data_IF_863429829446
#
_entry.id   IF_863429829446
#
_cell.length_a   1.000
_cell.length_b   1.000
_cell.length_c   1.000
_cell.angle_alpha   90.00
_cell.angle_beta   90.00
_cell.angle_gamma   90.00
#
_symmetry.space_group_name_H-M   'P 1'
#
loop_
_entity.id
_entity.type
_entity.pdbx_description
1 polymer ?
#
# COMPACT_ATOMS: atom_id res chain seq x y z
N UNK A 1 -21.43 -19.89 -0.39
CA UNK A 1 -20.34 -20.28 -0.30
C UNK A 1 -19.66 -18.76 0.23
N UNK A 2 -19.46 -18.88 1.73
CA UNK A 2 -18.43 -17.76 2.08
C UNK A 2 -17.11 -17.61 1.86
N UNK A 3 -17.15 -16.75 0.69
CA UNK A 3 -15.91 -15.95 0.22
C UNK A 3 -14.68 -15.90 1.11
N UNK A 4 -13.62 -16.71 1.65
CA UNK A 4 -12.75 -16.15 2.78
C UNK A 4 -12.00 -15.11 1.76
N UNK A 5 -12.29 -14.10 2.73
CA UNK A 5 -11.52 -12.56 2.26
C UNK A 5 -10.35 -12.65 1.69
N UNK A 6 -9.99 -13.07 0.48
CA UNK A 6 -8.21 -12.91 0.38
C UNK A 6 -7.61 -11.80 1.06
N UNK A 7 -6.54 -12.71 1.89
CA UNK A 7 -5.82 -11.87 2.45
C UNK A 7 -4.58 -10.75 1.71
N UNK A 8 -4.77 -10.65 1.00
CA UNK A 8 -4.07 -9.32 0.21
C UNK A 8 -5.13 -8.42 0.03
N UNK A 9 -6.38 -8.88 -0.56
CA UNK A 9 -7.66 -7.53 -0.61
C UNK A 9 -7.58 -7.25 0.93
N UNK A 10 -8.08 -8.10 1.67
CA UNK A 10 -7.98 -7.33 3.20
C UNK A 10 -6.89 -6.10 3.22
N UNK A 11 -5.57 -6.95 3.25
CA UNK A 11 -4.68 -5.49 2.97
C UNK A 11 -4.38 -4.42 2.50
N UNK A 12 -5.06 -4.55 1.32
CA UNK A 12 -5.81 -2.82 0.64
C UNK A 12 -6.70 -2.28 1.67
N UNK A 13 -7.45 -3.18 2.24
CA UNK A 13 -8.76 -2.15 3.09
C UNK A 13 -7.89 -1.46 3.96
N UNK A 14 -6.70 -1.83 4.70
CA UNK A 14 -6.17 -1.31 5.70
C UNK A 14 -5.09 -0.53 5.16
N UNK A 15 -4.34 -0.75 4.14
CA UNK A 15 -2.96 0.22 3.43
C UNK A 15 -3.42 1.37 2.37
N UNK A 16 -4.91 1.55 2.06
CA UNK A 16 -5.07 2.26 1.09
C UNK A 16 -5.44 3.86 2.00
N UNK A 17 -5.93 3.85 2.66
CA UNK A 17 -6.58 4.76 3.76
C UNK A 17 -5.44 5.44 4.34
N UNK A 18 -4.13 4.94 3.97
CA UNK A 18 -2.63 5.45 4.48
C UNK A 18 -2.49 7.05 3.75
N UNK A 19 -2.64 6.37 2.39
CA UNK A 19 -2.47 7.27 1.44
C UNK A 19 -3.38 8.44 1.38
N UNK A 20 -4.32 8.36 1.59
CA UNK A 20 -5.17 9.40 2.26
C UNK A 20 -5.03 10.28 3.56
N UNK A 21 -4.25 9.67 4.54
CA UNK A 21 -3.57 10.46 5.54
C UNK A 21 -4.63 10.25 6.92
N UNK A 22 -5.70 8.62 6.83
CA UNK A 22 -6.00 8.25 8.13
C UNK A 22 -4.64 7.38 8.51
N UNK A 23 -4.90 7.50 9.48
CA UNK A 23 -4.05 6.52 10.68
C UNK A 23 -4.42 5.25 10.25
N UNK A 24 -3.81 4.35 10.76
CA UNK A 24 -3.44 2.80 10.30
C UNK A 24 -4.48 2.27 11.81
N UNK A 25 -5.37 1.89 11.32
CA UNK A 25 -6.45 1.24 12.01
C UNK A 25 -6.81 -0.11 12.77
N UNK A 26 -5.63 -1.10 12.43
CA UNK A 26 -5.15 -2.63 13.03
C UNK A 26 -3.57 -2.01 13.47
N UNK A 27 -3.18 -2.95 14.30
CA UNK A 27 -1.78 -3.08 14.45
C UNK A 27 -1.15 -3.66 13.23
N UNK A 28 0.35 -3.17 13.55
CA UNK A 28 1.12 -3.66 11.84
C UNK A 28 1.94 -5.01 12.28
N UNK A 29 1.56 -5.43 13.34
CA UNK A 29 1.62 -7.41 13.17
C UNK A 29 0.36 -7.71 12.35
N UNK A 30 -0.65 -7.25 12.24
CA UNK A 30 -1.90 -7.74 11.99
C UNK A 30 -1.59 -7.73 10.42
N UNK A 31 -0.81 -6.56 10.10
CA UNK A 31 -0.25 -6.26 8.47
C UNK A 31 0.17 -7.36 7.71
N UNK A 32 1.33 -7.68 8.78
CA UNK A 32 2.54 -8.42 8.57
C UNK A 32 1.77 -10.07 8.74
N UNK A 33 0.99 -10.58 8.88
CA UNK A 33 0.30 -12.15 8.90
C UNK A 33 -0.37 -11.74 7.68
N UNK A 34 -0.97 -10.44 7.39
CA UNK A 34 -1.63 -11.01 5.52
C UNK A 34 -0.79 -11.00 4.71
N UNK A 35 0.59 -10.46 4.91
CA UNK A 35 1.41 -10.18 3.77
C UNK A 35 1.92 -11.51 3.61
N UNK A 36 2.53 -11.98 5.05
CA UNK A 36 3.23 -13.73 5.32
C UNK A 36 1.94 -14.56 4.72
N UNK A 37 1.15 -14.90 5.02
CA UNK A 37 0.05 -15.33 4.14
C UNK A 37 -0.19 -15.60 2.25
N UNK A 38 -0.33 -14.09 1.99
CA UNK A 38 -0.05 -13.64 0.72
C UNK A 38 0.81 -14.51 -0.02
N UNK A 39 1.80 -14.37 0.58
CA UNK A 39 3.27 -14.78 0.12
C UNK A 39 3.06 -15.91 0.05
N UNK A 40 2.80 -16.70 1.13
CA UNK A 40 2.17 -18.13 1.59
C UNK A 40 1.53 -18.76 0.41
N UNK A 41 0.33 -18.13 -0.16
CA UNK A 41 -0.53 -18.27 -1.58
C UNK A 41 -0.10 -18.26 -2.58
N UNK A 42 0.86 -17.38 -2.71
CA UNK A 42 1.40 -17.07 -4.11
C UNK A 42 2.81 -18.04 -4.45
N UNK A 43 3.27 -18.36 -3.53
CA UNK A 43 5.02 -19.58 -3.82
C UNK A 43 4.28 -20.71 -3.63
N UNK A 44 3.06 -20.98 -2.92
CA UNK A 44 2.30 -22.55 -3.19
C UNK A 44 1.54 -22.89 -4.76
N UNK A 45 1.23 -21.54 -5.27
CA UNK A 45 0.10 -21.72 -5.99
C UNK A 45 1.24 -21.86 -7.60
N UNK A 46 2.33 -20.92 -7.71
CA UNK A 46 3.04 -20.95 -8.28
C UNK A 46 4.89 -20.69 -8.19
N UNK A 47 4.70 -21.40 -7.71
CA UNK A 47 7.00 -21.61 -6.93
C UNK A 47 7.90 -20.56 -7.72
N UNK A 48 8.16 -21.02 -9.02
CA UNK A 48 8.23 -20.16 -10.37
C UNK A 48 7.95 -18.88 -10.75
N UNK A 49 6.80 -18.68 -10.75
CA UNK A 49 6.74 -17.35 -10.78
C UNK A 49 6.00 -16.50 -9.61
N UNK A 50 6.85 -16.63 -8.71
CA UNK A 50 5.91 -16.52 -6.94
C UNK A 50 6.62 -15.22 -7.14
N UNK A 51 7.59 -14.92 -7.42
CA UNK A 51 8.57 -13.35 -7.01
C UNK A 51 7.99 -12.39 -7.64
N UNK A 52 7.38 -12.65 -9.57
CA UNK A 52 7.32 -11.78 -10.41
C UNK A 52 5.92 -11.34 -10.06
N UNK A 53 5.06 -12.61 -9.35
CA UNK A 53 3.72 -12.29 -8.73
C UNK A 53 3.50 -11.24 -7.85
N UNK A 54 4.59 -11.72 -7.08
CA UNK A 54 4.66 -10.64 -5.30
C UNK A 54 4.82 -9.36 -5.90
N UNK A 55 6.42 -8.98 -6.76
CA UNK A 55 6.64 -7.91 -7.84
C UNK A 55 5.58 -7.43 -7.81
N UNK A 56 4.55 -7.33 -8.60
CA UNK A 56 3.61 -7.07 -9.32
C UNK A 56 2.36 -6.40 -8.83
N UNK A 57 2.04 -7.62 -7.32
CA UNK A 57 1.02 -7.61 -6.49
C UNK A 57 1.45 -5.92 -5.94
N UNK A 58 2.35 -6.04 -5.55
CA UNK A 58 3.50 -5.01 -4.89
C UNK A 58 3.41 -3.69 -5.48
N UNK A 59 3.63 -3.61 -6.55
CA UNK A 59 3.50 -2.29 -7.62
C UNK A 59 2.33 -1.99 -7.99
N UNK A 60 0.96 -3.12 -7.71
CA UNK A 60 -0.33 -2.81 -8.22
C UNK A 60 -0.86 -1.57 -6.83
N UNK A 61 -0.40 -2.24 -5.65
CA UNK A 61 -0.87 -1.86 -4.19
C UNK A 61 -0.42 -0.13 -4.22
N UNK A 62 0.97 -0.15 -4.04
CA UNK A 62 1.69 1.44 -3.90
C UNK A 62 0.57 1.98 -5.35
N UNK A 63 0.79 2.07 -6.81
CA UNK A 63 0.25 2.20 -7.92
C UNK A 63 -1.50 2.91 -7.16
N UNK A 64 -1.84 2.10 -6.72
CA UNK A 64 -3.38 2.25 -6.38
C UNK A 64 -3.35 3.52 -5.03
N UNK A 65 -2.27 3.33 -4.32
CA UNK A 65 -2.30 4.53 -3.36
C UNK A 65 -1.37 5.48 -3.91
N UNK A 66 -0.99 5.74 -4.80
CA UNK A 66 -0.51 7.28 -5.71
C UNK A 66 -1.95 7.42 -6.47
N UNK A 67 -2.40 6.97 -7.06
CA UNK A 67 -3.88 7.72 -7.48
C UNK A 67 -4.41 8.54 -6.50
N UNK A 68 -4.74 8.26 -4.58
CA UNK A 68 -4.94 8.79 -4.19
C UNK A 68 -4.10 10.17 -3.55
N UNK A 69 -3.04 10.44 -3.95
CA UNK A 69 -1.71 11.24 -3.60
C UNK A 69 -2.03 12.44 -5.10
N UNK A 70 -1.92 12.41 -6.30
CA UNK A 70 -2.03 12.41 -7.36
C UNK A 70 -3.27 13.10 -7.34
N UNK A 71 -4.35 12.44 -6.87
CA UNK A 71 -5.78 13.29 -6.70
C UNK A 71 -5.83 14.93 -6.19
N UNK A 72 -4.53 14.59 -4.22
CA UNK A 72 -4.27 15.83 -4.01
C UNK A 72 -3.77 17.19 -4.90
N UNK A 73 -3.42 17.02 -5.94
CA UNK A 73 -2.21 17.67 -6.63
C UNK A 73 -3.29 17.85 -7.65
N UNK A 74 -4.25 17.37 -7.73
CA UNK A 74 -5.63 18.05 -9.09
C UNK A 74 -6.18 19.62 -8.69
N UNK A 75 -5.99 20.72 -9.42
CA UNK A 75 -6.29 21.79 -9.01
C UNK A 75 -5.41 22.79 -8.61
N UNK A 76 -4.53 22.09 -8.26
CA UNK A 76 -3.36 23.23 -7.51
C UNK A 76 -2.58 23.64 -8.64
N UNK A 77 -2.89 25.00 -8.11
CA UNK A 77 -2.05 26.45 -8.87
C UNK A 77 -0.70 26.40 -8.82
N UNK A 78 -0.47 26.06 -10.35
CA UNK A 78 1.54 25.99 -10.35
C UNK A 78 2.30 26.62 -9.69
N UNK A 79 2.01 27.65 -8.67
CA UNK A 79 3.20 28.66 -8.48
C UNK A 79 3.11 27.99 -6.97
N UNK A 80 1.95 26.98 -6.25
CA UNK A 80 1.82 26.12 -5.38
C UNK A 80 2.16 24.82 -5.30
N UNK A 81 2.28 24.24 -6.82
CA UNK A 81 2.60 23.27 -6.97
C UNK A 81 3.58 22.05 -6.30
N UNK A 82 5.07 23.06 -6.58
CA UNK A 82 6.14 22.74 -6.14
C UNK A 82 6.38 22.55 -4.91
N UNK A 83 5.62 22.98 -3.99
CA UNK A 83 4.91 22.93 -2.30
C UNK A 83 4.33 22.09 -2.22
N UNK A 84 3.35 21.83 -2.47
CA UNK A 84 2.26 21.02 -2.56
C UNK A 84 3.03 19.13 -2.87
N UNK A 85 3.78 19.25 -3.99
CA UNK A 85 4.56 18.00 -4.00
C UNK A 85 5.35 17.82 -2.76
N UNK A 86 6.39 18.56 -2.81
CA UNK A 86 7.34 18.57 -1.13
C UNK A 86 6.43 17.99 0.10
N UNK A 87 5.22 18.78 0.14
CA UNK A 87 4.38 18.20 1.45
C UNK A 87 4.31 16.82 0.91
N UNK A 88 3.38 16.17 0.28
CA UNK A 88 3.10 14.90 -0.04
C UNK A 88 3.92 14.01 0.14
N UNK A 89 5.33 14.24 -0.70
CA UNK A 89 6.19 13.62 -0.24
C UNK A 89 7.39 13.73 1.00
N UNK A 90 7.12 14.25 1.80
CA UNK A 90 7.45 14.43 3.14
C UNK A 90 6.86 13.59 3.53
N UNK A 91 5.27 13.35 3.88
CA UNK A 91 3.94 12.48 4.10
C UNK A 91 4.45 11.34 4.00
N UNK A 92 4.63 11.33 2.87
CA UNK A 92 4.76 9.68 2.39
C UNK A 92 6.36 8.69 3.50
N UNK A 93 7.82 9.83 3.37
CA UNK A 93 8.49 9.43 3.81
C UNK A 93 8.27 9.22 5.44
N UNK A 94 7.37 10.36 5.70
CA UNK A 94 7.41 10.24 7.37
C UNK A 94 6.54 9.53 7.89
N UNK A 95 5.36 9.21 7.00
CA UNK A 95 4.25 8.16 7.59
C UNK A 95 3.65 7.13 6.91
N UNK A 96 3.83 6.77 5.65
CA UNK A 96 3.81 5.85 4.77
C UNK A 96 4.76 4.89 4.73
N UNK A 97 6.29 5.42 4.43
CA UNK A 97 7.42 4.11 4.43
C UNK A 97 7.80 3.74 5.72
N UNK A 98 7.58 3.88 6.71
CA UNK A 98 8.05 3.38 7.97
C UNK A 98 7.30 2.34 8.83
N UNK A 99 6.03 2.84 7.79
CA UNK A 99 5.13 1.26 8.20
C UNK A 99 5.51 0.29 7.39
N UNK A 100 5.24 0.39 5.55
CA UNK A 100 6.07 -0.12 4.47
C UNK A 100 7.24 -1.07 4.88
N UNK A 101 8.27 -0.83 5.51
CA UNK A 101 9.74 -0.87 5.81
C UNK A 101 9.69 -1.43 6.99
N UNK A 102 8.53 -1.36 8.01
CA UNK A 102 8.40 -1.99 9.55
C UNK A 102 7.67 -3.31 9.16
N UNK A 103 7.05 -3.55 8.01
CA UNK A 103 6.69 -5.02 7.99
C UNK A 103 7.95 -6.01 7.65
N UNK A 104 7.84 -7.43 8.59
CA UNK A 104 8.44 -8.52 8.56
C UNK A 104 7.81 -9.74 8.88
#
# INVERSE_FOLDING_TARGET
STSATDPWSTLHVHVLPLFNGEPLRIPIEDLNVLVKRHIQTVVSAAPSKALTTLEHDLTELIASGMVTLNAKLVGVDDDKLLVRVVEIWGFFWDQVLPYVEGVR
#
